data_IF_118461519774
#
_entry.id   IF_118461519774
#
_cell.length_a   1.000
_cell.length_b   1.000
_cell.length_c   1.000
_cell.angle_alpha   90.00
_cell.angle_beta   90.00
_cell.angle_gamma   90.00
#
_symmetry.space_group_name_H-M   'P 1'
#
loop_
_entity.id
_entity.type
_entity.pdbx_description
1 polymer ?
#
# COMPACT_ATOMS: atom_id res chain seq x y z
N UNK A 1 -6.96 16.80 -3.36
CA UNK A 1 -6.40 15.97 -4.09
C UNK A 1 -6.69 14.22 -3.94
N UNK A 2 -7.32 13.38 -3.95
CA UNK A 2 -7.65 12.19 -3.77
C UNK A 2 -6.80 11.04 -4.23
N UNK A 3 -6.69 10.43 -3.30
CA UNK A 3 -5.54 9.03 -3.44
C UNK A 3 -5.87 8.17 -2.49
N UNK A 4 -5.81 7.02 -3.79
CA UNK A 4 -6.17 5.17 -3.68
C UNK A 4 -5.54 4.68 -2.62
N UNK A 5 -5.25 4.47 -1.65
CA UNK A 5 -4.69 3.42 -0.90
C UNK A 5 -5.11 2.00 -1.11
N UNK A 6 -4.02 0.88 -0.84
CA UNK A 6 -4.12 -0.29 -1.39
C UNK A 6 -3.93 -0.84 0.49
N UNK A 7 -4.83 -1.70 1.06
CA UNK A 7 -4.43 -2.66 2.14
C UNK A 7 -4.44 -4.06 2.11
N UNK A 8 -3.46 -4.17 2.67
CA UNK A 8 -3.25 -5.93 2.65
C UNK A 8 -2.90 -6.64 3.71
N UNK A 9 -3.76 -7.51 4.18
CA UNK A 9 -3.60 -7.98 5.33
C UNK A 9 -2.59 -9.43 5.24
N UNK A 10 -1.92 -9.56 6.07
CA UNK A 10 -0.63 -10.12 6.11
C UNK A 10 -0.80 -10.69 7.35
N UNK A 11 -0.87 -12.04 7.66
CA UNK A 11 -0.99 -13.05 8.40
C UNK A 11 0.21 -13.60 9.14
N UNK A 12 0.85 -13.73 8.07
CA UNK A 12 2.36 -14.09 8.72
C UNK A 12 3.12 -13.17 7.76
N UNK A 13 3.58 -12.60 8.69
CA UNK A 13 4.62 -10.88 7.98
C UNK A 13 5.56 -11.85 7.50
N UNK A 14 6.04 -12.48 8.14
CA UNK A 14 7.88 -12.99 8.07
C UNK A 14 7.90 -13.13 6.09
N UNK A 15 8.65 -12.98 5.43
CA UNK A 15 8.74 -13.09 4.31
C UNK A 15 7.37 -12.37 3.46
N UNK A 16 6.99 -11.91 3.67
CA UNK A 16 5.57 -11.57 3.07
C UNK A 16 5.40 -10.46 2.40
N UNK A 17 5.85 -9.51 2.98
CA UNK A 17 6.29 -8.28 2.46
C UNK A 17 6.94 -7.84 0.92
N UNK A 18 8.63 -8.80 1.42
CA UNK A 18 9.24 -9.38 0.05
C UNK A 18 8.91 -10.10 -1.27
N UNK A 19 7.86 -11.07 -0.68
CA UNK A 19 6.82 -11.21 -1.69
C UNK A 19 5.60 -10.14 -2.61
N UNK A 20 5.26 -9.45 -1.84
CA UNK A 20 4.50 -8.37 -1.90
C UNK A 20 5.20 -7.58 -3.20
N UNK A 21 6.47 -7.12 -2.83
CA UNK A 21 7.37 -6.21 -3.37
C UNK A 21 7.69 -6.91 -4.78
N UNK A 22 7.83 -7.68 -4.76
CA UNK A 22 8.72 -8.80 -5.80
C UNK A 22 7.58 -9.04 -6.92
N UNK A 23 5.89 -9.18 -6.49
CA UNK A 23 5.04 -9.26 -7.56
C UNK A 23 5.06 -7.87 -8.02
N UNK A 24 5.07 -7.02 -7.44
CA UNK A 24 4.56 -5.94 -8.00
C UNK A 24 5.79 -4.79 -8.84
N UNK A 25 7.21 -5.64 -8.28
CA UNK A 25 8.18 -5.10 -9.38
C UNK A 25 7.70 -6.14 -10.70
N UNK A 26 7.79 -7.28 -10.90
CA UNK A 26 7.32 -8.13 -11.70
C UNK A 26 6.66 -7.54 -12.68
N UNK A 27 5.53 -6.50 -12.27
CA UNK A 27 4.60 -6.29 -13.18
C UNK A 27 4.56 -4.66 -13.57
N UNK A 28 5.95 -4.40 -13.13
CA UNK A 28 6.16 -2.80 -13.41
C UNK A 28 5.44 -1.96 -12.60
N UNK A 29 4.79 -2.46 -11.38
CA UNK A 29 3.76 -1.52 -10.72
C UNK A 29 4.98 -0.67 -9.57
N UNK A 30 5.07 0.60 -9.74
CA UNK A 30 5.47 1.46 -8.94
C UNK A 30 4.90 1.59 -7.87
N UNK A 31 5.80 1.11 -6.59
CA UNK A 31 5.09 2.15 -5.32
C UNK A 31 5.65 3.06 -5.17
N UNK A 32 4.92 4.17 -4.43
CA UNK A 32 5.03 5.64 -4.48
C UNK A 32 5.13 5.88 -2.69
N UNK A 33 4.46 5.42 -1.87
CA UNK A 33 4.64 4.86 -0.40
C UNK A 33 4.03 3.95 0.03
N UNK A 34 4.92 2.96 1.34
CA UNK A 34 4.56 2.02 1.86
C UNK A 34 4.67 2.03 3.49
N UNK A 35 3.45 1.95 4.30
CA UNK A 35 3.41 1.69 5.75
C UNK A 35 3.45 0.35 6.50
N UNK A 36 3.38 0.34 7.12
CA UNK A 36 3.20 -1.01 7.72
C UNK A 36 2.55 -1.30 9.20
N UNK A 37 1.27 -1.24 9.67
CA UNK A 37 1.16 -1.54 11.02
C UNK A 37 0.93 -2.85 11.47
N UNK A 38 1.48 -3.76 12.41
CA UNK A 38 1.70 -4.49 12.76
C UNK A 38 1.16 -5.05 14.30
N UNK A 39 0.60 -5.74 14.47
CA UNK A 39 0.53 -6.76 15.78
C UNK A 39 1.33 -7.73 15.79
N UNK A 40 1.18 -8.84 16.87
CA UNK A 40 2.18 -9.66 17.17
C UNK A 40 1.71 -10.68 16.20
N UNK A 41 0.60 -11.22 15.96
CA UNK A 41 -0.04 -12.11 14.61
C UNK A 41 -0.52 -11.64 13.56
N UNK A 42 -0.76 -10.68 13.58
CA UNK A 42 -0.81 -10.02 11.74
C UNK A 42 -0.60 -8.41 11.38
N UNK A 43 -0.26 -8.14 10.52
CA UNK A 43 0.11 -6.77 10.01
C UNK A 43 -1.00 -6.56 8.90
N UNK A 44 -1.01 -5.23 8.46
CA UNK A 44 -1.96 -4.57 7.91
C UNK A 44 -0.58 -3.87 7.22
N UNK A 45 -0.10 -4.01 5.60
CA UNK A 45 0.80 -3.25 4.54
C UNK A 45 -0.39 -2.20 3.95
N UNK A 46 0.05 -0.82 3.92
CA UNK A 46 -0.45 0.09 3.29
C UNK A 46 0.40 0.40 2.16
N UNK A 47 -0.06 0.80 0.90
CA UNK A 47 0.35 1.31 -0.21
C UNK A 47 -0.30 1.96 -1.07
N UNK A 48 0.43 3.00 -1.74
CA UNK A 48 0.59 3.74 -2.57
C UNK A 48 0.87 3.15 -3.86
N UNK A 49 0.24 3.58 -4.62
CA UNK A 49 1.32 2.78 -6.06
C UNK A 49 0.36 3.52 -7.61
N UNK A 50 0.82 3.35 -8.63
CA UNK A 50 0.81 4.23 -9.27
C UNK A 50 -0.15 3.34 -10.29
N UNK A 51 -0.67 1.89 -10.32
CA UNK A 51 -1.52 1.48 -10.91
C UNK A 51 -2.08 0.66 -10.21
N UNK A 52 -3.30 0.99 -9.47
CA UNK A 52 -3.85 0.61 -8.27
C UNK A 52 -4.69 -0.74 -8.75
N UNK A 53 -5.30 -0.55 -9.56
CA UNK A 53 -6.53 -1.28 -10.11
C UNK A 53 -5.61 -3.39 -10.35
N UNK A 54 -4.47 -2.80 -11.11
CA UNK A 54 -3.74 -4.02 -11.47
C UNK A 54 -2.95 -4.46 -10.54
N UNK A 55 -2.32 -3.82 -9.13
CA UNK A 55 -1.96 -4.46 -8.36
C UNK A 55 -3.23 -4.91 -7.77
N UNK A 56 -3.99 -4.16 -7.05
CA UNK A 56 -5.40 -4.90 -6.64
C UNK A 56 -5.21 -6.58 -7.46
N UNK A 57 -5.50 -6.28 -8.57
CA UNK A 57 -6.15 -7.91 -9.01
C UNK A 57 -4.84 -8.66 -9.26
N UNK A 58 -3.15 -8.21 -9.39
CA UNK A 58 -1.78 -9.15 -9.17
C UNK A 58 -2.04 -10.03 -7.97
N UNK A 59 -2.11 -9.28 -6.64
CA UNK A 59 -1.97 -9.42 -5.57
C UNK A 59 -2.91 -10.52 -5.03
N UNK A 60 -4.30 -10.32 -5.82
CA UNK A 60 -5.63 -11.03 -4.94
C UNK A 60 -5.47 -12.46 -5.80
N UNK A 61 -4.96 -12.45 -7.10
CA UNK A 61 -4.26 -13.48 -7.75
C UNK A 61 -3.40 -14.56 -7.26
N UNK A 62 -2.32 -13.97 -6.35
CA UNK A 62 -1.41 -14.29 -5.71
C UNK A 62 -1.85 -14.92 -3.98
N UNK A 63 -3.30 -15.05 -3.76
CA UNK A 63 -3.90 -15.43 -2.56
C UNK A 63 -3.72 -14.33 -1.63
N UNK A 64 -3.64 -12.99 -2.23
CA UNK A 64 -3.56 -11.85 -0.68
C UNK A 64 -4.53 -11.64 -0.57
N UNK A 65 -5.10 -10.94 0.66
CA UNK A 65 -6.03 -10.40 0.94
C UNK A 65 -5.87 -8.80 0.46
N UNK A 66 -6.57 -8.12 -0.08
CA UNK A 66 -6.57 -7.33 -0.57
C UNK A 66 -7.92 -6.05 -0.51
N UNK A 67 -7.58 -4.74 0.57
CA UNK A 67 -8.96 -4.01 0.14
C UNK A 67 -8.27 -2.44 -0.45
N UNK A 68 -9.29 -1.92 -0.87
CA UNK A 68 -8.71 -0.27 -1.27
C UNK A 68 -9.78 0.60 -0.51
N UNK A 69 -8.50 1.56 0.11
CA UNK A 69 -8.84 2.96 0.55
C UNK A 69 -8.59 3.90 0.11
N UNK A 70 -9.61 4.87 0.16
CA UNK A 70 -9.91 6.11 -1.15
C UNK A 70 -9.22 7.09 0.09
N UNK A 71 -7.80 7.80 0.32
CA UNK A 71 -7.90 9.02 1.11
C UNK A 71 -7.75 10.06 0.51
N UNK A 72 -8.28 10.98 1.31
CA UNK A 72 -7.83 12.64 0.74
C UNK A 72 -6.76 13.10 1.07
N UNK A 73 -5.72 13.59 0.03
CA UNK A 73 -4.60 13.76 0.69
C UNK A 73 -4.63 15.51 0.29
N UNK A 74 -5.11 16.12 1.70
CA UNK A 74 -4.53 17.68 0.98
C UNK A 74 -3.43 17.98 1.28
N UNK A 75 -3.28 19.11 0.31
CA UNK A 75 -2.06 19.89 -0.44
C UNK A 75 -1.62 20.69 0.85
N UNK A 76 -0.93 20.36 1.67
CA UNK A 76 -0.52 21.64 2.74
C UNK A 76 1.40 22.34 1.84
N UNK A 77 0.51 23.54 1.81
CA UNK A 77 1.67 24.56 1.38
C UNK A 77 3.26 24.03 2.01
N UNK A 78 4.21 24.31 1.05
CA UNK A 78 5.20 24.15 1.36
C UNK A 78 5.88 25.64 2.00
N UNK A 79 5.46 25.73 2.99
CA UNK A 79 5.70 27.22 3.75
C UNK A 79 6.35 26.80 5.04
N UNK A 80 7.07 27.68 5.99
CA UNK A 80 6.74 27.26 7.34
C UNK A 80 6.07 27.95 8.43
N UNK A 81 5.20 27.05 9.08
CA UNK A 81 4.31 27.17 9.78
C UNK A 81 2.63 26.69 9.42
N UNK A 82 2.83 26.14 7.66
CA UNK A 82 2.05 25.69 6.70
C UNK A 82 1.12 24.71 7.69
N UNK A 83 1.89 23.62 8.66
CA UNK A 83 1.33 23.13 9.68
C UNK A 83 0.51 23.26 10.95
N UNK A 84 1.55 24.24 11.43
CA UNK A 84 1.45 24.79 12.87
C UNK A 84 -0.20 25.14 13.63
#
# INVERSE_FOLDING_TARGET
MRVEQIAIFLENKSGRLAEITAILADHNINIRALSVADTADFGILRLIVDKVEEAKTVLRDNGFTVGKTTVIAVEVPDQTGGLA
#
